data_IF_005422170509
#
_entry.id   IF_005422170509
#
_cell.length_a   1.000
_cell.length_b   1.000
_cell.length_c   1.000
_cell.angle_alpha   90.00
_cell.angle_beta   90.00
_cell.angle_gamma   90.00
#
_symmetry.space_group_name_H-M   'P 1'
#
loop_
_entity.id
_entity.type
_entity.pdbx_description
1 polymer ?
#
# COMPACT_ATOMS: atom_id res chain seq x y z
N UNK A 1 25.33 27.89 -66.89
CA UNK A 1 25.26 26.71 -66.12
C UNK A 1 25.26 26.38 -64.61
N UNK A 2 24.30 25.52 -64.51
CA UNK A 2 23.76 24.03 -65.20
C UNK A 2 22.43 23.92 -64.75
N UNK A 3 21.88 23.40 -65.78
CA UNK A 3 20.72 22.37 -65.63
C UNK A 3 20.77 21.17 -64.94
N UNK A 4 19.62 20.92 -63.95
CA UNK A 4 18.90 19.57 -63.41
C UNK A 4 19.71 18.58 -63.98
N UNK A 5 18.92 17.25 -63.52
CA UNK A 5 18.04 16.50 -62.36
C UNK A 5 18.46 15.58 -61.66
N UNK A 6 17.22 14.50 -60.66
CA UNK A 6 17.28 13.50 -60.53
C UNK A 6 17.53 12.70 -59.96
N UNK A 7 17.05 12.26 -58.58
CA UNK A 7 16.63 10.70 -58.30
C UNK A 7 15.97 10.42 -56.85
N UNK A 8 14.38 10.43 -56.67
CA UNK A 8 14.09 9.51 -55.89
C UNK A 8 14.49 8.15 -56.03
N UNK A 9 14.10 7.32 -54.84
CA UNK A 9 12.89 7.11 -54.22
C UNK A 9 12.83 6.41 -52.44
N UNK A 10 12.15 6.50 -52.10
CA UNK A 10 11.45 5.40 -51.28
C UNK A 10 12.18 4.81 -49.83
N UNK A 11 11.72 4.33 -49.03
CA UNK A 11 12.01 3.89 -47.33
C UNK A 11 10.87 4.70 -46.46
N UNK A 12 9.89 4.47 -46.51
CA UNK A 12 8.76 4.60 -44.77
C UNK A 12 8.95 3.44 -44.02
N UNK A 13 8.78 3.30 -42.72
CA UNK A 13 9.24 3.48 -41.81
C UNK A 13 10.06 2.34 -41.05
N UNK A 14 10.81 2.08 -40.29
CA UNK A 14 10.99 1.06 -39.22
C UNK A 14 11.25 1.52 -37.71
N UNK A 15 10.21 0.93 -37.10
CA UNK A 15 9.85 0.86 -35.70
C UNK A 15 11.39 0.42 -34.97
N UNK A 16 12.26 1.49 -34.54
CA UNK A 16 13.08 1.72 -33.73
C UNK A 16 12.59 1.48 -31.93
N UNK A 17 12.67 0.45 -31.51
CA UNK A 17 12.09 -0.09 -30.08
C UNK A 17 12.70 1.22 -29.19
N UNK A 18 11.97 1.81 -28.58
CA UNK A 18 12.86 2.68 -27.49
C UNK A 18 12.57 1.70 -26.14
N UNK A 19 14.03 1.33 -25.80
CA UNK A 19 14.35 0.18 -24.56
C UNK A 19 13.48 0.90 -23.73
N UNK A 20 12.68 -0.26 -22.47
CA UNK A 20 11.63 -0.06 -21.90
C UNK A 20 12.63 -0.25 -19.91
N UNK A 21 14.01 0.28 -20.20
CA UNK A 21 14.88 -0.37 -19.01
C UNK A 21 15.66 0.83 -18.57
N UNK A 22 15.26 2.04 -18.54
CA UNK A 22 15.53 3.16 -17.79
C UNK A 22 14.37 3.80 -17.12
N UNK A 23 13.60 2.98 -16.59
CA UNK A 23 12.62 4.07 -15.58
C UNK A 23 13.53 3.74 -14.66
N UNK A 24 13.44 5.31 -13.59
CA UNK A 24 14.02 5.55 -12.34
C UNK A 24 13.17 4.63 -11.43
N UNK A 25 13.69 3.73 -10.89
CA UNK A 25 12.86 2.64 -10.20
C UNK A 25 13.19 3.83 -8.59
N UNK A 26 12.22 4.46 -8.09
CA UNK A 26 12.51 5.32 -5.96
C UNK A 26 11.86 7.07 -6.96
N UNK A 27 10.67 7.12 -7.72
CA UNK A 27 10.21 7.91 -7.70
C UNK A 27 9.66 8.34 -6.19
N UNK A 28 10.08 10.26 -5.58
CA UNK A 28 10.04 10.70 -4.01
C UNK A 28 7.81 10.58 -3.62
N UNK A 29 7.37 9.83 -5.23
CA UNK A 29 5.84 9.48 -4.74
C UNK A 29 5.41 8.31 -4.32
N UNK A 30 6.06 7.46 -4.28
CA UNK A 30 5.83 6.57 -3.37
C UNK A 30 5.52 6.41 -1.49
N UNK A 31 5.94 7.29 -1.25
CA UNK A 31 6.11 8.13 0.27
C UNK A 31 4.38 8.45 0.42
N UNK A 32 3.16 8.33 -0.53
CA UNK A 32 1.75 8.78 -0.29
C UNK A 32 1.00 7.68 0.60
N UNK A 33 2.27 7.06 1.69
CA UNK A 33 1.75 7.14 2.71
C UNK A 33 0.13 8.00 3.24
N UNK A 34 -0.92 7.63 2.50
CA UNK A 34 -1.81 8.17 3.22
C UNK A 34 -2.04 7.40 3.96
N UNK A 35 -1.59 7.76 5.56
CA UNK A 35 -1.73 7.30 5.97
C UNK A 35 -3.27 7.35 6.76
N UNK A 36 -3.98 6.44 6.32
CA UNK A 36 -5.59 6.71 6.79
C UNK A 36 -5.77 6.54 8.49
N UNK A 37 -6.32 7.53 8.59
CA UNK A 37 -6.81 8.07 10.48
C UNK A 37 -7.15 6.18 10.61
N UNK A 38 -6.83 5.71 11.33
CA UNK A 38 -7.18 4.60 11.96
C UNK A 38 -7.95 4.97 13.01
N UNK A 39 -9.35 4.36 12.54
CA UNK A 39 -10.55 4.15 13.24
C UNK A 39 -11.03 3.02 14.01
N UNK A 40 -11.78 3.13 15.20
CA UNK A 40 -12.58 2.09 15.69
C UNK A 40 -13.30 1.13 14.71
N UNK A 41 -14.25 2.18 13.47
CA UNK A 41 -14.37 1.11 12.20
C UNK A 41 -13.85 0.34 11.68
N UNK A 42 -12.63 0.79 11.52
CA UNK A 42 -11.40 0.02 10.40
C UNK A 42 -10.50 -1.32 11.44
N UNK A 43 -10.69 -0.67 12.59
CA UNK A 43 -10.38 -1.58 13.75
C UNK A 43 -11.31 -2.75 14.01
N UNK A 44 -12.86 -2.56 14.12
CA UNK A 44 -14.02 -3.62 13.92
C UNK A 44 -14.26 -4.14 12.48
N UNK A 45 -14.04 -3.50 11.58
CA UNK A 45 -14.34 -4.51 9.98
C UNK A 45 -13.21 -5.55 9.82
N UNK A 46 -11.53 -5.37 10.49
CA UNK A 46 -10.93 -6.16 10.82
C UNK A 46 -11.30 -7.41 11.46
N UNK A 47 -11.86 -7.03 12.19
CA UNK A 47 -12.20 -8.06 13.51
C UNK A 47 -13.44 -9.07 13.21
N UNK A 48 -14.52 -8.41 11.77
CA UNK A 48 -15.58 -9.29 11.96
C UNK A 48 -16.08 -9.13 10.28
N UNK A 49 -15.35 -9.04 9.75
CA UNK A 49 -14.71 -8.77 8.47
C UNK A 49 -15.28 -10.21 7.60
N UNK A 50 -15.66 -10.02 6.28
CA UNK A 50 -15.73 -11.08 5.34
C UNK A 50 -14.48 -11.58 4.82
N UNK A 51 -13.26 -11.07 5.21
CA UNK A 51 -11.94 -11.05 5.18
C UNK A 51 -11.29 -12.45 5.50
N UNK A 52 -10.31 -13.40 4.79
CA UNK A 52 -9.86 -14.23 5.79
C UNK A 52 -9.16 -14.16 7.20
N UNK A 53 -9.32 -14.86 7.91
CA UNK A 53 -9.03 -14.76 9.08
C UNK A 53 -7.21 -14.48 9.58
N UNK A 54 -6.46 -14.88 8.62
CA UNK A 54 -5.08 -14.46 8.26
C UNK A 54 -4.69 -13.34 7.90
N UNK A 55 -5.77 -12.93 6.94
CA UNK A 55 -5.61 -11.33 6.66
C UNK A 55 -5.88 -10.62 7.79
N UNK A 56 -7.52 -10.77 8.55
CA UNK A 56 -7.23 -9.80 9.00
C UNK A 56 -6.82 -10.03 10.47
N UNK A 57 -5.90 -10.89 10.95
CA UNK A 57 -4.99 -11.05 11.58
C UNK A 57 -3.68 -10.24 11.43
N UNK A 58 -3.59 -10.03 10.16
CA UNK A 58 -2.08 -9.29 9.91
C UNK A 58 -2.22 -7.93 9.81
N UNK A 59 -3.36 -7.17 9.33
CA UNK A 59 -3.68 -6.43 9.09
C UNK A 59 -4.00 -5.63 10.95
N UNK A 60 -4.18 -6.44 11.19
CA UNK A 60 -4.36 -6.02 12.96
C UNK A 60 -3.61 -5.81 13.63
N UNK A 61 -2.02 -6.36 13.41
CA UNK A 61 -1.15 -6.66 13.61
C UNK A 61 -0.09 -5.32 13.17
N UNK A 62 -0.25 -4.91 11.75
CA UNK A 62 -0.04 -3.38 10.86
C UNK A 62 -0.54 -2.36 11.69
N UNK A 63 -1.57 -2.68 12.07
CA UNK A 63 -2.60 -1.38 12.86
C UNK A 63 -1.82 -1.29 14.23
N UNK A 64 -1.90 -1.88 14.95
CA UNK A 64 -0.99 -1.73 16.21
C UNK A 64 0.33 -1.74 16.28
N UNK A 65 1.02 -1.78 15.55
CA UNK A 65 2.45 -1.64 15.18
C UNK A 65 2.81 0.05 14.39
N UNK A 66 1.38 0.53 13.99
CA UNK A 66 1.28 1.91 13.52
C UNK A 66 0.99 2.70 14.58
N UNK A 67 0.29 2.21 15.38
CA UNK A 67 -0.41 3.05 16.42
C UNK A 67 0.35 3.21 17.64
N UNK A 68 1.32 1.99 17.79
CA UNK A 68 2.06 2.08 18.94
C UNK A 68 3.57 2.65 18.68
N UNK A 69 3.95 3.23 17.13
CA UNK A 69 4.62 4.38 17.07
C UNK A 69 4.24 5.41 17.01
N UNK A 70 2.85 5.63 16.71
CA UNK A 70 2.23 7.17 16.67
C UNK A 70 2.32 7.28 18.70
N UNK A 71 2.31 6.50 19.14
CA UNK A 71 1.84 6.67 20.51
C UNK A 71 3.30 7.19 21.30
N UNK A 72 4.17 6.67 20.56
CA UNK A 72 5.43 6.47 21.25
C UNK A 72 6.00 8.24 20.93
N UNK A 73 5.75 8.68 19.28
CA UNK A 73 6.41 10.02 18.53
C UNK A 73 6.00 11.10 19.32
N UNK A 74 4.70 11.43 19.86
CA UNK A 74 4.29 12.51 20.56
C UNK A 74 3.74 12.63 21.87
N UNK A 75 3.97 13.81 22.39
CA UNK A 75 3.65 13.59 24.08
C UNK A 75 1.89 13.34 23.93
N UNK A 76 1.56 13.92 23.06
CA UNK A 76 -0.55 13.62 22.82
C UNK A 76 -0.61 12.22 22.14
N UNK A 77 0.26 11.51 22.26
CA UNK A 77 0.11 9.95 21.46
C UNK A 77 -0.67 9.12 22.89
N UNK A 78 -0.77 9.46 23.80
CA UNK A 78 -1.63 8.99 25.13
C UNK A 78 -2.89 8.99 24.56
N UNK A 79 -3.64 9.67 23.31
CA UNK A 79 -4.88 10.62 23.22
C UNK A 79 -5.26 9.14 22.24
N UNK A 80 -4.03 8.12 21.67
CA UNK A 80 -4.35 6.64 20.64
C UNK A 80 -4.57 5.46 21.99
N UNK A 81 -4.05 5.86 22.78
CA UNK A 81 -4.29 4.49 23.61
C UNK A 81 -5.70 3.65 23.64
N UNK A 82 -6.56 4.72 24.01
CA UNK A 82 -8.28 3.63 23.91
C UNK A 82 -7.99 3.44 22.66
N UNK A 83 -7.81 3.83 21.53
CA UNK A 83 -7.33 2.89 20.16
C UNK A 83 -6.86 1.68 19.96
N UNK A 84 -4.97 1.66 20.32
CA UNK A 84 -4.17 0.72 20.50
C UNK A 84 -4.99 -0.17 21.25
N UNK A 85 -5.59 0.03 22.32
CA UNK A 85 -5.91 -1.18 23.31
C UNK A 85 -7.44 -1.75 22.70
N UNK A 86 -8.18 -1.56 21.75
CA UNK A 86 -9.38 -1.69 20.76
C UNK A 86 -8.31 -2.53 20.00
N UNK A 87 -7.44 -2.46 19.17
CA UNK A 87 -6.92 -2.76 18.26
C UNK A 87 -6.16 -4.05 18.83
N UNK A 88 -5.68 -4.28 20.04
CA UNK A 88 -4.84 -5.65 20.50
C UNK A 88 -6.18 -6.25 21.27
N UNK A 89 -7.42 -5.75 21.81
CA UNK A 89 -8.84 -6.88 21.72
C UNK A 89 -9.01 -7.53 21.41
N UNK A 90 -9.52 -6.66 19.51
CA UNK A 90 -9.49 -7.66 18.31
C UNK A 90 -8.55 -8.22 17.83
N UNK A 91 -6.83 -7.79 17.64
CA UNK A 91 -6.89 -9.53 17.29
C UNK A 91 -6.75 -10.69 18.18
N UNK A 92 -6.99 -10.01 19.47
CA UNK A 92 -6.99 -11.75 20.57
C UNK A 92 -8.60 -12.64 19.98
N UNK A 93 -9.39 -11.85 19.63
CA UNK A 93 -10.51 -12.33 19.08
C UNK A 93 -10.50 -12.66 17.90
N UNK A 94 -9.96 -12.41 16.48
CA UNK A 94 -9.00 -12.69 15.44
C UNK A 94 -8.10 -14.24 15.61
N UNK A 95 -7.16 -14.32 16.61
CA UNK A 95 -6.50 -15.65 17.06
C UNK A 95 -7.45 -16.20 17.52
N UNK A 96 -8.34 -16.23 18.65
CA UNK A 96 -9.30 -17.32 18.50
C UNK A 96 -10.09 -17.96 17.73
N UNK A 97 -10.25 -17.51 16.40
CA UNK A 97 -10.69 -17.94 15.49
C UNK A 97 -10.03 -18.47 14.63
N UNK A 98 -9.05 -17.95 14.53
CA UNK A 98 -7.72 -19.16 13.83
C UNK A 98 -7.93 -20.42 14.54
N UNK A 99 -7.43 -20.18 15.57
CA UNK A 99 -7.94 -21.83 16.64
C UNK A 99 -8.65 -22.45 16.65
N UNK A 100 -10.13 -21.76 16.04
CA UNK A 100 -10.98 -22.59 16.08
C UNK A 100 -11.45 -23.32 14.59
N UNK A 101 -10.35 -22.94 13.97
CA UNK A 101 -10.28 -23.14 12.21
C UNK A 101 -11.66 -22.47 11.60
N UNK A 102 -12.17 -21.14 11.82
CA UNK A 102 -12.94 -20.51 11.04
C UNK A 102 -12.16 -19.58 9.89
N UNK A 103 -12.96 -20.01 9.04
CA UNK A 103 -12.25 -19.38 7.47
C UNK A 103 -12.53 -17.97 7.07
#
# INVERSE_FOLDING_TARGET
>A
MTDQPKDDPKGGPKDGKADPLDSPVGGEGDVESVAEEITTRQISAQTFGGDPVEDRRQRLKDIITELESRTKASERGEDLEPLLQEARSSLAIVERQAERGEE
#
